data_IF_297063198236
#
_entry.id   IF_297063198236
#
_cell.length_a   1.000
_cell.length_b   1.000
_cell.length_c   1.000
_cell.angle_alpha   90.00
_cell.angle_beta   90.00
_cell.angle_gamma   90.00
#
_symmetry.space_group_name_H-M   'P 1'
#
loop_
_entity.id
_entity.type
_entity.pdbx_description
1 polymer ?
#
# COMPACT_ATOMS: atom_id res chain seq x y z
N UNK A 1 14.55 3.24 5.33
CA UNK A 1 15.25 3.28 4.28
C UNK A 1 14.55 2.58 3.13
N UNK A 2 15.31 1.64 3.27
CA UNK A 2 14.68 0.22 2.35
C UNK A 2 13.55 0.10 2.64
N UNK A 3 12.68 -0.45 3.56
CA UNK A 3 11.50 -0.80 3.96
C UNK A 3 10.70 0.14 3.51
N UNK A 4 10.68 1.39 3.66
CA UNK A 4 9.77 2.55 3.13
C UNK A 4 9.83 2.53 2.03
N UNK A 5 10.53 2.15 1.27
CA UNK A 5 10.76 2.31 -0.08
C UNK A 5 9.79 1.59 -0.63
N UNK A 6 10.61 0.21 -0.22
CA UNK A 6 9.68 -1.27 -0.31
C UNK A 6 7.84 -0.95 -0.23
N UNK A 7 7.22 -0.29 0.84
CA UNK A 7 6.10 -0.39 1.15
C UNK A 7 5.41 0.83 0.27
N UNK A 8 5.90 1.99 0.16
CA UNK A 8 5.36 2.98 -0.55
C UNK A 8 5.35 2.85 -1.88
N UNK A 9 6.56 2.44 -2.76
CA UNK A 9 6.62 2.15 -4.43
C UNK A 9 7.12 0.84 -4.67
N UNK A 10 7.40 0.04 -4.48
CA UNK A 10 8.00 -1.52 -4.48
C UNK A 10 6.33 -1.90 -4.96
N UNK A 11 5.83 -2.12 -3.96
CA UNK A 11 4.33 -3.26 -3.28
C UNK A 11 3.29 -2.51 -4.42
N UNK A 12 3.61 -1.46 -4.31
CA UNK A 12 2.40 -0.64 -5.06
C UNK A 12 2.36 -0.92 -6.31
N UNK A 13 3.97 -0.77 -7.32
CA UNK A 13 4.10 -0.68 -8.42
C UNK A 13 3.90 -2.18 -9.01
N UNK A 14 4.33 -3.18 -8.19
CA UNK A 14 4.33 -4.17 -8.18
C UNK A 14 2.83 -5.21 -8.67
N UNK A 15 1.71 -4.36 -7.63
CA UNK A 15 0.21 -4.75 -7.72
C UNK A 15 -0.51 -3.82 -9.06
N UNK A 16 -0.12 -2.58 -8.98
CA UNK A 16 -1.08 -2.12 -10.44
C UNK A 16 0.03 -2.88 -11.94
N UNK A 17 0.96 -2.92 -12.04
CA UNK A 17 1.11 -3.97 -13.04
C UNK A 17 0.75 -4.86 -13.15
N UNK A 18 1.02 -5.85 -12.05
CA UNK A 18 0.00 -6.99 -11.89
C UNK A 18 -1.62 -6.68 -12.40
N UNK A 19 -1.72 -5.72 -12.42
CA UNK A 19 -3.19 -5.54 -12.41
C UNK A 19 -3.85 -5.07 -13.81
N UNK A 20 -2.80 -4.56 -14.35
CA UNK A 20 -2.50 -4.15 -16.00
C UNK A 20 -2.46 -5.49 -17.03
N UNK A 21 -1.41 -6.30 -16.41
CA UNK A 21 -1.06 -7.50 -17.52
C UNK A 21 -2.36 -8.25 -17.06
N UNK A 22 -3.50 -8.72 -15.93
CA UNK A 22 -4.33 -9.16 -15.39
C UNK A 22 -5.50 -8.67 -16.50
N UNK A 23 -5.85 -7.19 -16.91
CA UNK A 23 -6.50 -6.90 -17.30
C UNK A 23 -6.41 -7.08 -19.18
N UNK A 24 -5.50 -7.16 -19.34
CA UNK A 24 -4.87 -7.44 -20.73
C UNK A 24 -5.39 -9.02 -20.97
N UNK A 25 -4.99 -9.53 -20.19
CA UNK A 25 -4.81 -10.99 -20.14
C UNK A 25 -6.89 -11.80 -19.88
N UNK A 26 -7.45 -10.69 -19.52
CA UNK A 26 -8.96 -11.12 -18.63
C UNK A 26 -9.58 -11.93 -20.54
N UNK A 27 -9.71 -11.47 -21.72
CA UNK A 27 -10.25 -11.64 -22.52
C UNK A 27 -9.87 -13.33 -22.95
N UNK A 28 -8.79 -13.82 -23.10
CA UNK A 28 -7.83 -14.71 -23.05
C UNK A 28 -7.63 -15.77 -22.28
N UNK A 29 -7.31 -15.49 -20.83
CA UNK A 29 -7.35 -16.39 -19.71
C UNK A 29 -8.37 -16.07 -18.52
N UNK A 30 -9.59 -15.94 -18.24
CA UNK A 30 -10.50 -15.27 -17.51
C UNK A 30 -10.02 -15.85 -16.04
N UNK A 31 -10.34 -17.46 -15.79
CA UNK A 31 -9.91 -17.90 -14.11
C UNK A 31 -8.41 -16.91 -14.00
N UNK A 32 -7.27 -17.46 -14.54
CA UNK A 32 -6.29 -17.06 -13.78
C UNK A 32 -5.94 -15.22 -13.89
N UNK A 33 -6.78 -14.86 -14.67
CA UNK A 33 -6.38 -13.29 -14.54
C UNK A 33 -7.39 -12.93 -13.40
N UNK A 34 -8.48 -13.19 -13.09
CA UNK A 34 -9.13 -13.14 -11.89
C UNK A 34 -8.60 -13.40 -10.68
N UNK A 35 -7.65 -14.38 -10.71
CA UNK A 35 -7.18 -14.91 -9.57
C UNK A 35 -5.86 -13.56 -9.09
N UNK A 36 -5.21 -13.46 -10.40
CA UNK A 36 -3.75 -11.97 -10.11
C UNK A 36 -4.57 -10.97 -9.56
N UNK A 37 -6.29 -10.84 -10.47
CA UNK A 37 -7.15 -9.59 -9.54
C UNK A 37 -7.38 -9.55 -8.38
N UNK A 38 -7.51 -10.43 -7.62
CA UNK A 38 -8.02 -11.10 -6.37
C UNK A 38 -6.41 -10.71 -5.86
N UNK A 39 -5.38 -11.03 -6.10
CA UNK A 39 -4.79 -11.03 -5.08
C UNK A 39 -3.76 -9.64 -5.17
N UNK A 40 -3.53 -9.33 -6.40
CA UNK A 40 -3.41 -7.55 -6.57
C UNK A 40 -3.80 -6.89 -5.74
N UNK A 41 -5.49 -6.56 -5.42
CA UNK A 41 -6.29 -6.23 -5.04
C UNK A 41 -6.30 -6.56 -3.38
N UNK A 42 -6.55 -7.23 -2.84
CA UNK A 42 -5.63 -7.86 -1.29
C UNK A 42 -4.38 -7.46 -1.06
N UNK A 43 -3.33 -7.18 -1.99
CA UNK A 43 -2.06 -6.79 -1.69
C UNK A 43 -2.47 -5.22 -1.77
N UNK A 44 -2.59 -4.43 -2.48
CA UNK A 44 -2.82 -3.26 -2.22
C UNK A 44 -3.98 -2.69 -1.24
N UNK A 45 -4.82 -3.41 -0.76
CA UNK A 45 -5.86 -3.34 0.54
C UNK A 45 -4.66 -3.46 1.48
N UNK A 46 -3.68 -4.42 1.95
CA UNK A 46 -3.00 -4.52 3.20
C UNK A 46 -1.91 -3.18 3.04
N UNK A 47 -1.13 -3.00 1.83
CA UNK A 47 -0.44 -1.93 1.42
C UNK A 47 -1.12 -0.68 1.92
N UNK A 48 -1.71 -0.14 1.97
CA UNK A 48 -2.69 0.67 2.04
C UNK A 48 -3.35 0.58 3.81
N UNK A 49 -3.41 -0.25 4.42
CA UNK A 49 -3.54 -0.21 5.87
C UNK A 49 -2.61 -0.22 6.68
N UNK A 50 -1.67 -0.41 6.10
CA UNK A 50 0.01 -0.29 6.52
C UNK A 50 -0.14 1.39 6.51
N UNK A 51 0.14 1.55 5.00
CA UNK A 51 0.75 3.05 5.37
C UNK A 51 -0.52 4.16 5.70
N UNK A 52 -1.40 3.65 6.07
CA UNK A 52 -2.54 4.73 6.57
C UNK A 52 -1.97 4.61 8.38
N UNK A 53 -1.75 3.18 8.53
CA UNK A 53 -1.58 3.45 9.85
C UNK A 53 -0.23 3.62 10.38
N UNK A 54 1.06 3.73 9.47
CA UNK A 54 2.32 4.78 9.86
C UNK A 54 1.96 6.21 9.88
N UNK A 55 1.57 6.31 9.12
CA UNK A 55 0.87 8.01 9.06
C UNK A 55 0.18 8.53 9.87
N UNK A 56 -0.43 7.36 10.83
CA UNK A 56 -1.97 7.97 12.09
C UNK A 56 -0.85 8.18 13.42
N UNK A 57 -0.02 6.82 13.22
CA UNK A 57 1.35 7.13 14.45
C UNK A 57 2.71 8.15 14.24
N UNK A 58 2.55 8.40 13.15
CA UNK A 58 3.34 9.77 12.80
C UNK A 58 2.89 10.91 13.20
N UNK A 59 1.45 10.86 13.01
CA UNK A 59 0.50 12.37 13.34
C UNK A 59 0.60 12.29 15.15
N UNK A 60 0.50 11.42 15.59
CA UNK A 60 0.54 11.28 16.78
C UNK A 60 1.70 11.38 17.70
N UNK A 61 2.48 11.05 17.44
CA UNK A 61 3.86 11.09 18.07
C UNK A 61 4.27 12.61 17.88
N UNK A 62 4.09 13.55 16.63
CA UNK A 62 4.52 14.90 16.28
C UNK A 62 3.33 16.03 17.40
N UNK A 63 2.10 15.39 17.23
CA UNK A 63 1.28 16.08 18.02
C UNK A 63 1.61 15.97 19.52
N UNK A 64 2.22 15.32 20.22
CA UNK A 64 2.35 14.59 21.34
C UNK A 64 4.11 15.35 21.58
N UNK A 65 4.79 15.45 20.56
CA UNK A 65 6.50 16.18 20.48
C UNK A 65 5.66 17.61 20.93
N UNK A 66 4.64 18.41 19.91
CA UNK A 66 4.49 19.55 19.81
C UNK A 66 3.71 20.16 21.50
N UNK A 67 2.94 19.10 21.91
CA UNK A 67 2.55 19.66 23.29
C UNK A 67 3.20 19.32 23.92
N UNK A 68 4.30 19.09 24.62
CA UNK A 68 5.62 18.88 25.49
C UNK A 68 6.76 20.18 25.17
N UNK A 69 6.40 20.68 23.89
CA UNK A 69 7.19 21.99 23.54
C UNK A 69 6.55 23.53 23.85
N UNK A 70 4.99 22.88 24.61
CA UNK A 70 4.46 24.26 24.27
C UNK A 70 4.26 24.65 26.11
N UNK A 71 4.53 23.54 27.18
CA UNK A 71 4.70 23.29 28.55
C UNK A 71 5.91 24.16 29.31
N UNK A 72 7.16 23.62 28.36
CA UNK A 72 8.72 24.28 28.59
C UNK A 72 8.90 25.96 28.41
#
# INVERSE_FOLDING_TARGET
>A
MLEDWLWHTVFPLVSYTALLVAAILLPGYPAPALFVIAAGTVLLLFIGIHNAWDNVIYIAFELSRSQNKSQD
#
